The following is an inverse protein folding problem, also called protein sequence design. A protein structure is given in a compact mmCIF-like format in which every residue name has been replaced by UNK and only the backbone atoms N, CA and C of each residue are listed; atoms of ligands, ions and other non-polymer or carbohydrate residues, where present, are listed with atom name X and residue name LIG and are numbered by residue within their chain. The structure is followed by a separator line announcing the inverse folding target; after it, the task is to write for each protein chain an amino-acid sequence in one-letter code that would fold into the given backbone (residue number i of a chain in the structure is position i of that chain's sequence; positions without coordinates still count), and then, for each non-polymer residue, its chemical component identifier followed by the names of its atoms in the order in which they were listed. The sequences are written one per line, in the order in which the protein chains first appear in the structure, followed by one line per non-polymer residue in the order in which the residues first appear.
data_IF_585457403199
#
_entry.id   IF_585457403199
#
_cell.length_a   1.000
_cell.length_b   1.000
_cell.length_c   1.000
_cell.angle_alpha   90.00
_cell.angle_beta   90.00
_cell.angle_gamma   90.00
#
_symmetry.space_group_name_H-M   'P 1'
#
loop_
_entity.id
_entity.type
_entity.pdbx_description
1 polymer ?
#
# COMPACT_ATOMS: atom_id res chain seq x y z
N UNK A 1 3.28 22.67 1.86
CA UNK A 1 1.71 22.54 1.91
C UNK A 1 1.75 21.32 1.47
N UNK A 2 0.62 20.31 2.28
CA UNK A 2 0.24 18.87 2.03
C UNK A 2 -1.15 18.30 1.89
N UNK A 3 -1.76 20.07 1.93
CA UNK A 3 -3.48 20.53 1.38
C UNK A 3 -3.82 19.64 0.13
N UNK A 4 -4.82 19.25 -0.28
CA UNK A 4 -5.49 19.16 -1.52
C UNK A 4 -5.95 21.12 -1.90
N UNK A 5 -5.45 21.11 -3.06
CA UNK A 5 -5.86 22.50 -3.71
C UNK A 5 -6.71 22.59 -4.59
N UNK A 6 -7.73 23.72 -4.62
CA UNK A 6 -8.75 23.83 -4.69
C UNK A 6 -8.91 25.01 -6.07
N UNK A 7 -10.07 24.71 -7.34
CA UNK A 7 -10.16 25.24 -8.39
C UNK A 7 -11.21 25.87 -8.14
N UNK A 8 -11.82 26.99 -8.23
CA UNK A 8 -13.26 27.18 -8.19
C UNK A 8 -14.61 26.11 -7.46
N UNK A 9 -14.13 25.63 -6.28
CA UNK A 9 -14.61 24.69 -5.40
C UNK A 9 -14.74 23.48 -6.06
N UNK A 10 -13.97 22.81 -7.06
CA UNK A 10 -13.16 21.97 -7.70
C UNK A 10 -12.11 21.40 -7.33
N UNK A 11 -12.01 19.73 -6.97
CA UNK A 11 -10.23 20.09 -6.86
C UNK A 11 -9.44 19.63 -8.04
N UNK A 12 -8.46 20.22 -7.71
CA UNK A 12 -7.68 20.40 -8.74
C UNK A 12 -7.32 19.10 -9.66
N UNK A 13 -7.62 19.39 -11.23
CA UNK A 13 -7.23 18.08 -11.80
C UNK A 13 -5.56 17.37 -11.12
N UNK A 14 -5.63 15.51 -11.27
CA UNK A 14 -4.55 15.30 -10.86
C UNK A 14 -2.95 15.81 -11.37
N UNK A 15 -3.35 16.04 -12.66
CA UNK A 15 -2.30 16.85 -13.82
C UNK A 15 -1.83 18.23 -13.12
N UNK A 16 -2.08 18.56 -12.36
CA UNK A 16 -1.58 19.93 -11.49
C UNK A 16 -1.57 19.52 -9.79
N UNK A 17 -2.34 18.56 -9.28
CA UNK A 17 -1.76 18.08 -7.84
C UNK A 17 -0.42 17.40 -8.04
N UNK A 18 0.53 17.75 -8.15
CA UNK A 18 2.07 17.03 -7.39
C UNK A 18 1.18 15.65 -6.54
N UNK A 19 0.59 16.04 -5.41
CA UNK A 19 0.63 15.00 -4.18
C UNK A 19 -1.22 14.48 -4.83
N UNK A 20 -1.34 14.12 -5.72
CA UNK A 20 -2.51 13.06 -6.48
C UNK A 20 -1.97 12.20 -6.32
N UNK A 21 -2.54 10.37 -5.56
CA UNK A 21 -2.24 9.72 -5.71
C UNK A 21 -2.64 8.98 -7.19
N UNK A 22 -1.09 9.11 -7.49
CA UNK A 22 -0.96 7.70 -8.85
C UNK A 22 -0.96 6.51 -8.28
N UNK A 23 -1.26 5.81 -9.71
CA UNK A 23 -1.24 4.10 -9.47
C UNK A 23 -0.36 4.07 -10.22
N UNK A 24 0.97 5.08 -11.11
CA UNK A 24 2.08 4.51 -11.83
C UNK A 24 3.24 4.11 -11.03
N UNK A 25 3.50 4.70 -9.93
CA UNK A 25 4.33 3.86 -8.66
C UNK A 25 3.85 2.57 -7.96
N UNK A 26 2.49 2.47 -8.07
CA UNK A 26 1.79 1.11 -7.64
C UNK A 26 2.01 -0.25 -8.15
N UNK A 27 2.02 0.13 -9.45
CA UNK A 27 1.81 -0.88 -10.74
C UNK A 27 2.94 -0.86 -11.30
N UNK A 28 4.04 0.00 -11.42
CA UNK A 28 5.49 -0.18 -11.61
C UNK A 28 6.12 -1.73 -10.58
N UNK A 29 5.79 -1.20 -9.04
CA UNK A 29 6.23 -1.87 -8.10
C UNK A 29 6.00 -2.85 -7.92
N UNK A 30 4.37 -3.00 -8.64
CA UNK A 30 4.11 -4.04 -8.83
C UNK A 30 4.84 -5.08 -9.87
N UNK A 31 4.82 -4.62 -10.48
CA UNK A 31 5.52 -5.45 -11.95
C UNK A 31 7.33 -5.52 -11.17
N UNK A 32 7.72 -4.78 -11.20
CA UNK A 32 8.97 -4.72 -10.31
C UNK A 32 9.33 -6.00 -9.07
N UNK A 33 8.39 -6.35 -8.57
CA UNK A 33 7.82 -7.03 -7.61
C UNK A 33 8.11 -8.54 -8.28
N UNK A 34 7.22 -9.00 -9.31
CA UNK A 34 6.91 -10.30 -10.48
C UNK A 34 8.81 -10.37 -10.67
N UNK A 35 9.02 -9.11 -11.23
CA UNK A 35 10.47 -9.60 -11.63
C UNK A 35 11.68 -10.24 -10.99
N UNK A 36 11.75 -9.31 -9.43
CA UNK A 36 12.73 -9.19 -8.35
C UNK A 36 12.41 -10.58 -7.71
N UNK A 37 11.23 -11.27 -7.77
CA UNK A 37 10.96 -12.48 -7.20
C UNK A 37 11.80 -13.42 -8.00
N UNK A 38 11.31 -12.99 -9.24
CA UNK A 38 11.93 -14.06 -10.49
C UNK A 38 13.87 -14.26 -10.38
N UNK A 39 14.07 -12.72 -10.47
CA UNK A 39 15.85 -13.10 -9.47
C UNK A 39 16.01 -13.53 -8.46
N UNK A 40 15.04 -12.93 -7.74
CA UNK A 40 15.71 -14.02 -6.25
C UNK A 40 15.61 -15.48 -6.37
N UNK A 41 14.58 -16.05 -6.87
CA UNK A 41 14.35 -17.41 -7.24
C UNK A 41 15.67 -18.08 -8.40
N UNK A 42 15.91 -17.33 -9.23
CA UNK A 42 16.93 -17.85 -10.28
C UNK A 42 18.47 -17.49 -9.59
N UNK A 43 18.79 -16.81 -8.30
CA UNK A 43 19.54 -16.70 -7.44
C UNK A 43 19.73 -17.84 -6.31
N UNK A 44 18.95 -19.10 -6.42
CA UNK A 44 18.50 -19.85 -5.51
C UNK A 44 18.64 -21.27 -6.36
N UNK A 45 18.54 -20.76 -7.69
CA UNK A 45 18.74 -22.30 -8.65
C UNK A 45 16.88 -22.92 -8.55
N UNK A 46 16.32 -22.34 -7.93
CA UNK A 46 14.53 -22.51 -8.09
C UNK A 46 13.74 -21.94 -9.06
N UNK A 47 14.23 -21.31 -10.04
CA UNK A 47 13.56 -20.24 -10.80
C UNK A 47 12.43 -21.23 -11.22
N UNK A 48 11.51 -21.09 -11.91
CA UNK A 48 10.57 -22.37 -12.58
C UNK A 48 9.27 -20.87 -13.67
N UNK A 49 9.15 -20.96 -14.56
CA UNK A 49 8.48 -20.36 -15.46
C UNK A 49 6.73 -20.35 -14.98
N UNK A 50 6.33 -21.00 -14.51
CA UNK A 50 5.13 -21.15 -13.64
C UNK A 50 5.17 -20.96 -12.20
N UNK A 51 6.27 -20.77 -11.30
CA UNK A 51 6.80 -19.89 -10.48
C UNK A 51 6.17 -18.51 -10.28
N UNK A 52 7.37 -18.17 -11.13
CA UNK A 52 6.33 -16.78 -11.47
C UNK A 52 4.86 -16.15 -12.01
N UNK A 53 4.19 -17.09 -12.40
CA UNK A 53 2.60 -16.93 -13.57
C UNK A 53 1.84 -16.84 -11.80
N UNK A 54 2.13 -17.89 -10.45
CA UNK A 54 2.11 -18.34 -9.41
C UNK A 54 2.04 -16.61 -8.56
N UNK A 55 3.14 -16.13 -8.30
CA UNK A 55 3.51 -14.94 -7.57
C UNK A 55 3.04 -13.92 -8.22
N UNK A 56 3.01 -13.91 -9.24
CA UNK A 56 1.89 -12.56 -9.74
C UNK A 56 0.62 -12.82 -9.57
N UNK A 57 -0.08 -14.19 -10.12
CA UNK A 57 -1.64 -14.16 -9.91
C UNK A 57 -1.73 -14.35 -8.32
N UNK A 58 -1.05 -14.59 -7.68
CA UNK A 58 -1.32 -14.66 -5.66
C UNK A 58 -1.12 -13.46 -5.33
N UNK A 59 -0.21 -12.65 -6.10
CA UNK A 59 0.09 -11.04 -5.31
C UNK A 59 -1.36 -10.35 -6.19
N UNK A 60 -1.81 -10.47 -6.80
CA UNK A 60 -2.70 -9.74 -7.48
C UNK A 60 -4.14 -10.20 -6.45
N UNK A 61 -4.33 -11.71 -6.52
CA UNK A 61 -5.25 -12.29 -5.52
C UNK A 61 -5.16 -11.10 -3.87
N UNK A 62 -4.31 -10.88 -3.41
CA UNK A 62 -4.21 -10.99 -2.37
C UNK A 62 -4.63 -9.19 -2.50
N UNK A 63 -4.07 -8.41 -2.96
CA UNK A 63 -4.90 -7.18 -3.48
C UNK A 63 -6.01 -6.81 -3.40
N UNK A 64 -6.40 -7.54 -4.66
CA UNK A 64 -7.64 -7.67 -4.55
C UNK A 64 -8.67 -7.95 -3.16
N UNK A 65 -8.73 -9.24 -2.07
CA UNK A 65 -8.93 -9.58 -1.62
C UNK A 65 -8.53 -8.11 -0.78
N UNK A 66 -7.73 -7.86 -0.30
CA UNK A 66 -7.41 -6.72 0.64
C UNK A 66 -8.31 -5.60 0.31
N UNK A 67 -8.48 -4.87 -0.71
CA UNK A 67 -9.33 -3.70 -1.32
C UNK A 67 -11.04 -4.41 -0.68
N UNK A 68 -11.49 -5.61 -1.11
CA UNK A 68 -12.58 -5.65 -0.63
C UNK A 68 -12.52 -6.11 1.06
N UNK A 69 -11.69 -6.53 1.62
CA UNK A 69 -11.80 -6.46 3.16
C UNK A 69 -11.90 -4.37 3.73
N UNK A 70 -11.25 -3.79 2.65
CA UNK A 70 -11.30 -1.82 2.98
C UNK A 70 -12.39 -1.75 3.12
N UNK A 71 -12.95 -2.06 1.82
CA UNK A 71 -14.24 -1.84 1.46
C UNK A 71 -15.27 -1.91 2.08
N UNK A 72 -15.16 -3.28 2.91
CA UNK A 72 -16.10 -3.79 3.93
C UNK A 72 -15.78 -3.20 5.08
N UNK A 73 -14.91 -3.01 5.80
CA UNK A 73 -14.23 -2.12 7.03
C UNK A 73 -14.92 -0.69 6.77
N UNK A 74 -14.56 -0.03 5.68
CA UNK A 74 -15.57 1.38 5.23
C UNK A 74 -17.35 1.31 5.40
N UNK A 75 -17.70 0.19 4.68
CA UNK A 75 -19.14 -0.14 5.18
C UNK A 75 -19.34 -0.14 6.21
N UNK A 76 -19.44 -0.85 7.24
CA UNK A 76 -19.18 -1.59 8.42
C UNK A 76 -18.84 -0.40 9.57
N UNK A 77 -18.41 0.32 9.63
CA UNK A 77 -18.29 1.66 10.25
C UNK A 77 -18.11 3.03 9.81
N UNK A 78 -19.15 2.51 8.82
CA UNK A 78 -20.06 3.85 8.21
C UNK A 78 -19.55 5.11 8.04
N UNK A 79 -18.38 5.26 7.38
CA UNK A 79 -17.43 6.53 7.02
C UNK A 79 -18.02 7.79 5.77
N UNK A 80 -18.75 8.30 6.15
CA UNK A 80 -18.29 8.88 5.10
C UNK A 80 -16.82 9.92 4.38
N UNK A 81 -16.52 9.08 3.44
CA UNK A 81 -15.03 9.62 3.04
C UNK A 81 -15.23 9.23 1.37
N UNK A 82 -14.12 10.64 0.95
CA UNK A 82 -14.13 10.91 -0.48
C UNK A 82 -12.81 9.93 -1.23
N UNK A 83 -12.78 8.44 -0.03
CA UNK A 83 -11.66 7.57 -0.64
C UNK A 83 -12.77 6.37 -2.09
N UNK A 84 -12.01 6.44 -2.98
CA UNK A 84 -12.30 5.53 -3.64
C UNK A 84 -11.79 4.60 -4.36
N UNK A 85 -12.17 3.37 -4.66
CA UNK A 85 -11.26 2.26 -5.08
C UNK A 85 -9.96 2.52 -5.92
N UNK A 86 -9.79 3.59 -6.55
CA UNK A 86 -8.41 3.98 -6.79
C UNK A 86 -7.64 4.02 -6.27
N UNK A 87 -8.02 5.06 -5.06
CA UNK A 87 -7.02 6.05 -4.17
C UNK A 87 -6.72 4.92 -2.93
N UNK A 88 -7.44 3.75 -2.86
CA UNK A 88 -7.01 2.61 -1.75
C UNK A 88 -6.18 1.73 -2.52
N UNK A 89 -6.82 1.41 -3.79
CA UNK A 89 -5.77 0.83 -4.68
C UNK A 89 -4.41 0.92 -4.39
N UNK A 90 -4.14 2.59 -4.61
CA UNK A 90 -3.12 3.53 -4.88
C UNK A 90 -2.02 3.25 -3.30
N UNK A 91 -2.81 3.36 -2.53
CA UNK A 91 -2.46 3.53 -0.96
C UNK A 91 -1.86 2.00 -0.53
N UNK A 92 -2.45 1.00 -0.80
CA UNK A 92 -2.25 -0.46 -0.59
C UNK A 92 -1.07 -0.78 -1.55
N UNK A 93 -0.95 -0.65 -2.67
CA UNK A 93 0.11 -1.06 -3.54
C UNK A 93 1.60 -0.29 -3.47
N UNK A 94 1.87 0.98 -2.76
CA UNK A 94 3.24 0.95 -1.81
C UNK A 94 3.95 0.27 -1.30
N UNK A 95 3.19 -0.98 -0.73
CA UNK A 95 3.55 -2.05 0.04
C UNK A 95 5.04 -2.74 -0.74
N UNK A 96 5.15 -2.74 -2.26
CA UNK A 96 5.65 -3.18 -3.09
C UNK A 96 6.93 -2.76 -3.54
N UNK A 97 6.79 -1.22 -3.43
CA UNK A 97 8.33 -0.39 -3.39
C UNK A 97 8.66 -0.84 -2.03
N UNK A 98 8.49 -1.05 -1.01
CA UNK A 98 9.40 -1.76 0.25
C UNK A 98 9.45 -3.42 0.22
N UNK A 99 9.02 -4.06 -0.42
CA UNK A 99 9.37 -5.37 -0.64
C UNK A 99 10.41 -5.49 -1.92
N UNK A 100 10.66 -4.51 -2.94
CA UNK A 100 11.54 -4.27 -3.97
C UNK A 100 13.16 -4.67 -3.30
N UNK A 101 12.80 -3.35 -2.70
CA UNK A 101 14.46 -3.24 -1.37
C UNK A 101 14.62 -4.11 -0.66
N UNK A 102 13.44 -4.34 -0.02
CA UNK A 102 14.20 -5.75 1.36
C UNK A 102 14.25 -7.16 0.32
N UNK A 103 14.25 -7.46 -0.85
CA UNK A 103 14.66 -8.53 -1.67
C UNK A 103 15.36 -8.01 -1.77
N UNK A 104 15.56 -7.17 -2.67
CA UNK A 104 17.23 -6.40 -3.62
C UNK A 104 17.84 -6.31 -2.50
N UNK A 105 18.19 -6.12 -1.48
CA UNK A 105 19.24 -5.90 -0.59
C UNK A 105 19.74 -7.05 0.26
N UNK A 106 18.48 -8.31 0.41
CA UNK A 106 18.61 -9.78 0.72
C UNK A 106 19.55 -10.29 -0.26
N UNK A 107 19.69 -10.22 -1.76
CA UNK A 107 20.31 -10.74 -2.24
C UNK A 107 22.07 -10.81 -2.24
N UNK A 108 22.11 -9.43 -1.26
CA UNK A 108 23.80 -9.44 -1.03
C UNK A 108 23.85 -9.42 0.31
N UNK A 109 23.34 -9.28 1.25
CA UNK A 109 23.04 -9.13 2.54
C UNK A 109 22.35 -10.47 3.43
N UNK A 110 21.44 -11.46 2.53
CA UNK A 110 21.10 -12.50 2.80
C UNK A 110 19.82 -11.96 3.67
N UNK A 111 19.54 -12.82 4.70
CA UNK A 111 18.28 -12.63 5.92
C UNK A 111 18.35 -11.54 6.65
N UNK A 112 19.72 -11.16 6.74
CA UNK A 112 19.88 -10.10 7.65
C UNK A 112 19.48 -8.49 7.23
N UNK A 113 19.94 -8.14 5.78
CA UNK A 113 19.67 -7.31 4.97
C UNK A 113 18.29 -7.19 4.61
N UNK A 114 17.25 -8.36 4.39
CA UNK A 114 15.87 -8.44 4.40
C UNK A 114 14.98 -7.49 5.22
N UNK A 115 15.67 -8.55 6.77
CA UNK A 115 14.46 -7.89 7.53
C UNK A 115 15.30 -6.25 8.23
N UNK A 116 16.02 -6.43 8.43
CA UNK A 116 16.41 -4.86 8.85
C UNK A 116 15.87 -3.53 7.64
N UNK A 117 15.94 -3.48 6.21
CA UNK A 117 15.05 -3.03 5.38
C UNK A 117 13.89 -3.21 5.74
N UNK A 118 13.10 -4.30 5.71
CA UNK A 118 11.80 -4.86 5.55
C UNK A 118 11.08 -3.97 6.77
N UNK A 119 12.00 -3.49 7.84
CA UNK A 119 11.05 -2.87 8.71
C UNK A 119 11.47 -1.56 8.76
N UNK A 120 12.44 -1.28 8.66
CA UNK A 120 12.24 0.01 7.99
C UNK A 120 11.37 0.59 7.06
N UNK A 121 11.52 0.16 5.96
CA UNK A 121 10.40 0.35 4.50
C UNK A 121 8.49 -0.10 5.26
N UNK A 122 8.73 -1.15 6.60
CA UNK A 122 7.28 -1.45 7.22
C UNK A 122 6.87 -0.36 7.58
N UNK A 123 8.01 0.89 8.62
CA UNK A 123 7.48 1.70 9.97
C UNK A 123 7.40 2.93 8.87
N UNK A 124 8.00 3.04 7.78
CA UNK A 124 7.78 4.51 6.87
C UNK A 124 6.62 4.67 6.01
N UNK A 125 6.30 3.16 5.93
CA UNK A 125 5.11 2.96 4.90
C UNK A 125 3.55 3.31 5.84
N UNK A 126 4.12 2.38 7.13
CA UNK A 126 2.95 2.85 7.89
C UNK A 126 2.44 4.07 8.14
N UNK A 127 3.82 4.91 8.53
CA UNK A 127 3.53 6.35 8.42
C UNK A 127 3.15 7.40 7.22
N UNK A 128 3.44 7.05 6.47
CA UNK A 128 2.69 7.10 5.00
C UNK A 128 1.43 7.31 4.99
N UNK A 129 0.92 5.99 5.48
CA UNK A 129 -0.58 5.94 5.22
C UNK A 129 -1.10 6.75 6.71
N UNK A 130 -0.71 6.71 7.59
CA UNK A 130 -1.56 7.21 8.68
C UNK A 130 -1.46 8.51 8.24
N UNK A 131 -0.54 9.50 8.17
CA UNK A 131 -0.34 10.96 6.99
C UNK A 131 -1.15 11.16 6.25
N UNK A 132 -1.55 10.35 5.33
CA UNK A 132 -1.58 10.57 4.06
C UNK A 132 -3.28 10.40 3.91
N UNK A 133 -3.36 9.38 4.61
CA UNK A 133 -5.06 9.34 4.91
C UNK A 133 -5.85 9.69 5.78
N UNK A 134 -5.04 10.21 6.65
CA UNK A 134 -5.64 11.30 7.97
C UNK A 134 -6.14 13.00 6.97
N UNK A 135 -5.70 13.07 5.62
CA UNK A 135 -5.62 14.15 4.76
C UNK A 135 -7.04 14.46 4.29
N UNK A 136 -7.33 12.89 3.64
CA UNK A 136 -7.96 12.27 2.59
C UNK A 136 -9.45 11.95 3.00
N UNK A 137 -9.17 11.43 4.64
CA UNK A 137 -10.57 11.46 5.47
C UNK A 137 -11.60 12.22 6.06
N UNK A 138 -10.83 13.51 5.50
CA UNK A 138 -11.88 14.65 6.18
C UNK A 138 -12.69 15.02 5.59
N UNK A 139 -14.30 15.00 6.12
CA UNK A 139 -15.21 14.84 5.15
C UNK A 139 -15.41 16.17 4.48
N UNK A 140 -15.86 16.41 3.32
CA UNK A 140 -16.20 17.56 2.32
C UNK A 140 -17.06 18.60 3.24
N UNK A 141 -17.46 18.34 3.81
CA UNK A 141 -19.00 19.00 4.45
C UNK A 141 -19.40 19.90 5.72
N UNK A 142 -19.96 20.76 5.75
CA UNK A 142 -20.09 21.23 6.97
C UNK A 142 -20.89 20.46 7.80
N UNK A 143 -20.71 19.01 7.71
CA UNK A 143 -20.85 18.29 9.07
C UNK A 143 -20.49 18.22 10.07
N UNK A 144 -20.93 19.08 11.26
CA UNK A 144 -20.89 18.67 12.52
C UNK A 144 -19.86 17.95 13.01
N UNK A 145 -18.71 17.67 13.35
CA UNK A 145 -17.57 17.55 13.94
C UNK A 145 -17.63 16.19 15.21
N UNK A 146 -18.56 14.83 14.68
CA UNK A 146 -18.85 14.36 16.32
C UNK A 146 -17.49 13.99 16.32
N UNK A 147 -17.49 13.26 17.92
CA UNK A 147 -16.28 13.02 18.54
C UNK A 147 -16.10 11.68 17.93
N UNK A 148 -17.64 11.02 18.12
CA UNK A 148 -17.38 9.47 17.74
C UNK A 148 -16.99 9.23 16.06
N UNK A 149 -17.47 9.93 15.08
CA UNK A 149 -16.65 9.74 13.80
C UNK A 149 -14.87 9.87 13.20
N UNK A 150 -14.31 10.82 14.76
CA UNK A 150 -12.62 10.83 14.83
C UNK A 150 -12.62 9.79 15.05
N UNK A 151 -13.16 8.87 15.79
CA UNK A 151 -12.45 7.54 16.42
C UNK A 151 -12.43 6.11 15.84
N UNK A 152 -13.58 6.53 15.05
CA UNK A 152 -13.69 5.51 13.54
C UNK A 152 -12.67 5.45 12.32
N UNK A 153 -12.51 6.58 12.05
CA UNK A 153 -11.73 6.97 11.01
C UNK A 153 -9.98 6.80 10.99
N UNK A 154 -9.69 6.89 13.04
CA UNK A 154 -8.76 6.15 13.28
C UNK A 154 -8.55 5.14 13.50
N UNK A 155 -9.46 4.45 13.55
CA UNK A 155 -9.38 2.65 13.81
C UNK A 155 -9.26 2.25 12.48
N UNK A 156 -9.98 2.86 11.27
CA UNK A 156 -10.04 2.39 9.95
C UNK A 156 -7.75 2.82 9.62
N UNK A 157 -7.61 4.00 9.90
CA UNK A 157 -6.62 4.47 9.39
C UNK A 157 -5.16 3.18 9.84
N UNK A 158 -5.56 3.37 10.80
CA UNK A 158 -4.45 2.53 11.99
C UNK A 158 -4.54 0.99 11.49
N UNK A 159 -6.02 0.41 11.31
CA UNK A 159 -6.21 -1.10 10.59
C UNK A 159 -5.68 -1.09 9.25
N UNK A 160 -5.63 -0.17 8.22
CA UNK A 160 -5.03 0.10 6.94
C UNK A 160 -3.67 -0.09 7.30
N UNK A 161 -3.19 1.00 8.10
CA UNK A 161 -1.53 0.40 8.11
C UNK A 161 -1.16 -0.33 8.83
N UNK A 162 -1.37 -1.17 9.42
CA UNK A 162 -1.12 -2.41 10.90
C UNK A 162 -0.90 -3.77 9.92
N UNK A 163 -1.90 -3.54 8.82
CA UNK A 163 -2.43 -4.71 8.22
C UNK A 163 -0.63 -4.61 6.93
N UNK A 164 -0.32 -3.83 6.68
CA UNK A 164 0.52 -3.44 5.56
C UNK A 164 1.43 -4.30 5.78
N UNK A 165 2.40 -4.08 6.71
CA UNK A 165 3.77 -4.81 7.20
C UNK A 165 3.47 -6.65 7.25
N UNK A 166 2.24 -6.75 7.63
CA UNK A 166 2.02 -8.31 7.71
C UNK A 166 1.97 -9.22 6.64
N UNK A 167 1.14 -8.09 5.25
CA UNK A 167 1.17 -8.42 4.52
C UNK A 167 2.50 -8.22 3.65
N UNK A 168 3.17 -7.44 3.49
CA UNK A 168 5.05 -7.03 3.03
C UNK A 168 5.81 -8.67 3.53
N UNK A 169 5.50 -8.83 4.68
CA UNK A 169 6.42 -9.84 5.19
C UNK A 169 5.61 -11.36 4.63
N UNK A 170 4.31 -11.46 4.05
CA UNK A 170 3.98 -12.66 3.88
C UNK A 170 3.89 -12.99 2.31
N UNK A 171 3.78 -11.49 1.67
CA UNK A 171 4.38 -11.81 -0.02
C UNK A 171 5.57 -12.06 -0.74
N UNK A 172 6.65 -11.68 0.55
CA UNK A 172 8.05 -11.74 0.37
C UNK A 172 8.65 -12.62 1.44
N UNK A 173 8.23 -13.36 2.43
CA UNK A 173 9.61 -14.18 2.80
C UNK A 173 9.58 -15.33 2.30
N UNK A 174 8.85 -16.04 1.49
CA UNK A 174 9.40 -16.99 0.68
C UNK A 174 9.99 -17.30 -0.29
N UNK A 175 10.49 -15.78 -0.32
CA UNK A 175 11.46 -15.58 -1.78
C UNK A 175 13.22 -15.22 -1.11
N UNK A 176 13.83 -15.11 -0.02
CA UNK A 176 14.66 -15.50 0.85
C UNK A 176 15.08 -16.61 1.24
N UNK A 177 16.66 -17.17 0.96
CA UNK A 177 17.35 -18.32 0.90
C UNK A 177 17.47 -18.71 2.66
#
# INVERSE_FOLDING_TARGET
DWSVKYEQDVPLQPRYEKNAPDLYIPTMAFLTYVVMAGLALGTQERFTHEQLGIIASSALAWGVFEILVHFITLYVTNLDTSLRIFDLLAYCGYKYVGINAAVGVSLIFSRFGYYSVLIYFSISLAFFLIRSLKLRVIPEGHTSYTASGNKRRLYFILFVAGIQPLLMWWLSYHLIA
#
